data_IF_753456030670
#
_entry.id   IF_753456030670
#
_cell.length_a   1.000
_cell.length_b   1.000
_cell.length_c   1.000
_cell.angle_alpha   90.00
_cell.angle_beta   90.00
_cell.angle_gamma   90.00
#
_symmetry.space_group_name_H-M   'P 1'
#
loop_
_entity.id
_entity.type
_entity.pdbx_description
1 polymer ?
#
# COMPACT_ATOMS: atom_id res chain seq x y z
N UNK A 1 9.08 -46.28 13.42
CA UNK A 1 9.21 -44.51 14.06
C UNK A 1 8.41 -43.59 13.13
N UNK A 2 7.45 -42.80 13.50
CA UNK A 2 6.48 -42.05 12.19
C UNK A 2 7.38 -40.85 12.26
N UNK A 3 8.13 -40.27 11.10
CA UNK A 3 8.43 -39.17 11.00
C UNK A 3 7.01 -38.36 11.27
N UNK A 4 7.53 -37.34 12.42
CA UNK A 4 6.92 -36.27 12.25
C UNK A 4 7.02 -35.02 10.89
N UNK A 5 6.49 -35.11 10.70
CA UNK A 5 6.20 -33.82 9.36
C UNK A 5 6.02 -32.78 9.79
N UNK A 6 6.75 -31.98 10.85
CA UNK A 6 7.00 -30.88 11.40
C UNK A 6 6.49 -30.10 9.96
N UNK A 7 5.24 -29.54 10.15
CA UNK A 7 4.66 -28.30 8.75
C UNK A 7 5.33 -27.45 9.43
N UNK A 8 6.05 -27.12 9.01
CA UNK A 8 6.96 -25.25 9.31
C UNK A 8 6.23 -24.51 8.39
N UNK A 9 5.22 -23.73 9.41
CA UNK A 9 4.18 -22.64 8.76
C UNK A 9 4.91 -21.72 8.10
N UNK A 10 5.23 -21.68 6.76
CA UNK A 10 6.09 -20.52 6.45
C UNK A 10 5.45 -19.19 7.24
N UNK A 11 6.42 -18.11 7.27
CA UNK A 11 5.66 -17.13 8.49
C UNK A 11 4.79 -16.10 6.92
N UNK A 12 3.35 -16.32 8.38
CA UNK A 12 2.27 -15.21 7.11
C UNK A 12 2.49 -13.95 7.16
N UNK A 13 2.48 -13.13 6.46
CA UNK A 13 2.39 -11.55 6.51
C UNK A 13 1.83 -11.19 7.79
N UNK A 14 2.10 -10.83 8.06
CA UNK A 14 1.53 -9.64 9.64
C UNK A 14 0.66 -8.16 8.81
N UNK A 15 -0.17 -7.86 9.72
CA UNK A 15 -0.56 -6.45 9.41
C UNK A 15 0.06 -6.06 10.42
N UNK A 16 0.82 -4.40 9.47
CA UNK A 16 1.85 -3.45 9.43
C UNK A 16 3.08 -4.17 8.93
N UNK A 17 3.34 -5.73 8.40
CA UNK A 17 4.34 -5.90 7.64
C UNK A 17 4.43 -4.97 6.24
N UNK A 18 6.25 -5.05 6.26
CA UNK A 18 6.76 -4.19 4.51
C UNK A 18 6.92 -5.53 3.79
N UNK A 19 6.61 -4.94 2.75
CA UNK A 19 6.66 -6.32 1.60
C UNK A 19 7.26 -5.65 -0.23
N UNK A 20 7.67 -6.44 -0.41
CA UNK A 20 7.89 -6.08 -2.18
C UNK A 20 6.83 -6.60 -2.85
N UNK A 21 6.04 -6.31 -4.08
CA UNK A 21 5.47 -6.38 -4.84
C UNK A 21 5.28 -5.69 -6.53
N UNK A 22 5.53 -6.39 -7.48
CA UNK A 22 5.20 -5.76 -8.67
C UNK A 22 5.98 -4.36 -8.40
N UNK A 23 7.38 -4.53 -7.95
CA UNK A 23 8.58 -3.24 -8.05
C UNK A 23 7.60 -2.18 -6.88
N UNK A 24 6.77 -2.10 -6.16
CA UNK A 24 6.44 -0.84 -5.48
C UNK A 24 6.56 -1.92 -3.40
N UNK A 25 7.26 -1.08 -2.91
CA UNK A 25 7.16 -1.67 -1.16
C UNK A 25 5.58 -1.58 -0.85
N UNK A 26 4.96 -2.19 0.06
CA UNK A 26 3.70 -2.19 0.31
C UNK A 26 3.87 -2.44 2.36
N UNK A 27 3.01 -2.03 2.73
CA UNK A 27 2.45 -2.11 3.49
C UNK A 27 0.83 -2.80 3.80
N UNK A 28 1.09 -3.85 4.47
CA UNK A 28 -0.08 -5.07 5.04
C UNK A 28 -1.70 -4.32 5.66
N UNK A 29 -2.65 -3.76 5.14
CA UNK A 29 -3.10 -3.14 6.39
C UNK A 29 -3.89 -4.29 6.91
N UNK A 30 -4.43 -4.99 6.39
CA UNK A 30 -5.45 -6.25 6.82
C UNK A 30 -5.06 -7.79 6.11
N UNK A 31 -4.88 -8.91 6.71
CA UNK A 31 -4.44 -10.24 6.25
C UNK A 31 -5.15 -11.23 6.57
N UNK A 32 -5.89 -11.36 6.16
CA UNK A 32 -7.27 -12.70 5.59
C UNK A 32 -6.98 -13.80 4.87
N UNK A 33 -7.43 -14.86 5.01
CA UNK A 33 -7.20 -16.54 4.28
C UNK A 33 -6.86 -16.23 2.81
N UNK A 34 -7.73 -15.08 2.14
CA UNK A 34 -7.68 -15.67 0.89
C UNK A 34 -7.65 -13.87 0.12
N UNK A 35 -7.24 -13.02 1.11
CA UNK A 35 -6.67 -11.86 0.40
C UNK A 35 -5.81 -11.02 1.40
N UNK A 36 -4.56 -9.78 0.87
CA UNK A 36 -3.81 -9.02 1.83
C UNK A 36 -4.51 -7.78 1.46
N UNK A 37 -5.19 -6.70 1.96
CA UNK A 37 -5.49 -5.60 1.91
C UNK A 37 -3.96 -4.58 1.60
N UNK A 38 -3.45 -3.88 0.72
CA UNK A 38 -1.89 -3.29 0.89
C UNK A 38 -2.11 -2.25 0.82
N UNK A 39 -1.69 -1.06 1.29
CA UNK A 39 -1.44 0.19 0.86
C UNK A 39 0.48 0.48 0.61
N UNK A 40 0.31 1.20 -0.32
CA UNK A 40 1.96 1.27 -0.94
C UNK A 40 2.41 2.26 0.21
N UNK A 41 3.83 1.68 0.24
CA UNK A 41 4.67 1.68 1.95
C UNK A 41 5.00 4.05 1.55
N UNK A 42 4.60 4.44 0.51
CA UNK A 42 4.79 5.79 -0.31
C UNK A 42 4.22 6.11 -1.21
N UNK A 43 4.26 7.56 -1.10
CA UNK A 43 4.00 8.46 -2.61
C UNK A 43 4.82 7.60 -3.25
N UNK A 44 4.20 7.24 -4.54
CA UNK A 44 4.76 6.28 -5.72
C UNK A 44 5.01 7.35 -6.77
N UNK A 45 4.23 8.28 -7.06
CA UNK A 45 4.34 9.63 -8.35
C UNK A 45 3.24 10.69 -8.39
N UNK A 46 3.82 11.88 -8.67
CA UNK A 46 2.43 12.78 -8.38
C UNK A 46 1.24 13.10 -9.67
N UNK A 47 0.37 13.02 -9.06
CA UNK A 47 -1.01 13.22 -9.83
C UNK A 47 -2.50 13.91 -9.51
N UNK A 48 -2.87 14.48 -10.22
CA UNK A 48 -4.19 15.28 -10.07
C UNK A 48 -5.25 14.33 -9.58
N UNK A 49 -6.12 13.99 -8.49
CA UNK A 49 -7.02 13.57 -8.60
C UNK A 49 -8.10 13.56 -9.74
N UNK A 50 -8.37 14.32 -10.41
CA UNK A 50 -9.28 14.72 -11.43
C UNK A 50 -8.75 15.72 -12.54
N UNK A 51 -8.48 15.07 -13.28
CA UNK A 51 -8.25 16.37 -14.63
C UNK A 51 -9.84 17.18 -14.96
N UNK A 52 -10.91 16.92 -14.80
CA UNK A 52 -12.20 17.19 -15.14
C UNK A 52 -12.67 18.21 -14.13
N UNK A 53 -12.07 18.31 -12.15
CA UNK A 53 -12.57 19.05 -11.61
C UNK A 53 -13.50 18.14 -10.67
N UNK A 54 -13.73 16.64 -10.62
CA UNK A 54 -15.06 16.34 -10.06
C UNK A 54 -14.04 15.46 -8.55
N UNK A 55 -14.79 15.41 -7.40
CA UNK A 55 -14.19 14.71 -6.34
C UNK A 55 -14.97 13.97 -5.92
N UNK A 56 -15.69 12.73 -7.03
CA UNK A 56 -16.16 11.22 -7.13
C UNK A 56 -14.70 10.51 -7.99
N UNK A 57 -14.71 9.48 -6.95
CA UNK A 57 -13.10 8.67 -7.42
C UNK A 57 -13.54 7.75 -8.76
N UNK A 58 -14.58 7.14 -8.25
CA UNK A 58 -15.26 6.25 -9.45
C UNK A 58 -15.12 6.83 -11.18
N UNK A 59 -15.70 8.41 -11.19
CA UNK A 59 -15.35 9.13 -12.64
C UNK A 59 -13.80 9.75 -12.67
N UNK A 60 -13.05 9.90 -11.84
CA UNK A 60 -11.91 10.52 -11.90
C UNK A 60 -11.46 10.04 -12.63
N UNK A 61 -10.02 10.61 -13.31
CA UNK A 61 -8.71 10.61 -14.26
C UNK A 61 -8.08 9.71 -13.63
N UNK A 62 -8.09 9.62 -12.18
CA UNK A 62 -6.74 9.17 -11.34
C UNK A 62 -7.11 7.56 -10.96
N UNK A 63 -8.54 7.46 -11.17
CA UNK A 63 -8.95 5.86 -10.60
C UNK A 63 -8.66 5.16 -12.55
N UNK A 64 -8.91 5.88 -13.42
CA UNK A 64 -8.59 5.43 -14.82
C UNK A 64 -7.14 5.02 -15.05
N UNK A 65 -6.71 6.04 -14.49
CA UNK A 65 -4.89 5.64 -14.27
C UNK A 65 -4.44 4.36 -13.71
N UNK A 66 -4.59 4.46 -12.07
CA UNK A 66 -4.56 3.37 -11.69
C UNK A 66 -5.08 2.31 -12.25
N UNK A 67 -5.99 2.00 -12.78
CA UNK A 67 -6.99 0.91 -13.47
C UNK A 67 -6.21 0.76 -14.89
N UNK A 68 -5.75 1.62 -15.44
CA UNK A 68 -4.66 1.38 -16.58
C UNK A 68 -3.29 1.39 -16.75
N UNK A 69 -3.00 2.27 -16.67
CA UNK A 69 -1.36 2.45 -17.07
C UNK A 69 -0.58 1.59 -16.15
N UNK A 70 -0.85 2.65 -14.78
CA UNK A 70 -0.35 1.89 -13.52
C UNK A 70 -0.50 0.56 -13.00
N UNK A 71 -1.64 -0.16 -14.04
CA UNK A 71 -1.82 -1.20 -13.35
C UNK A 71 -0.72 -2.53 -14.33
N UNK A 72 -0.62 -1.64 -15.79
CA UNK A 72 0.13 -2.17 -16.67
C UNK A 72 1.60 -2.42 -16.54
N UNK A 73 1.57 -1.16 -15.76
CA UNK A 73 2.81 -0.57 -15.30
C UNK A 73 3.68 -2.33 -14.40
N UNK A 74 2.53 -2.48 -12.94
CA UNK A 74 3.49 -3.47 -12.30
C UNK A 74 2.67 -5.23 -12.62
N UNK A 75 2.17 -5.13 -13.82
CA UNK A 75 2.83 -6.31 -14.72
C UNK A 75 3.45 -6.32 -15.41
N UNK A 76 4.04 -5.39 -15.77
CA UNK A 76 5.66 -5.42 -16.87
C UNK A 76 6.50 -5.41 -15.65
N UNK A 77 6.65 -4.90 -14.29
CA UNK A 77 7.24 -5.58 -13.18
C UNK A 77 7.25 -6.76 -12.87
N UNK A 78 6.49 -7.32 -13.07
CA UNK A 78 6.53 -9.01 -13.09
C UNK A 78 5.14 -9.68 -11.95
N UNK A 79 4.39 -8.62 -11.40
CA UNK A 79 2.90 -8.90 -10.69
C UNK A 79 1.87 -9.24 -11.78
N UNK A 80 1.65 -10.70 -11.39
CA UNK A 80 0.79 -11.44 -12.31
C UNK A 80 -0.83 -10.68 -12.08
N UNK A 81 -1.11 -10.14 -13.08
CA UNK A 81 -2.11 -9.29 -13.06
C UNK A 81 -3.48 -10.29 -12.24
N UNK A 82 -3.31 -11.05 -12.22
CA UNK A 82 -4.73 -12.22 -11.57
C UNK A 82 -4.71 -12.29 -9.64
N UNK A 83 -3.54 -11.36 -9.44
CA UNK A 83 -3.00 -11.22 -8.25
C UNK A 83 -3.74 -9.75 -7.70
N UNK A 84 -4.11 -9.33 -8.18
CA UNK A 84 -5.47 -8.22 -7.40
C UNK A 84 -6.88 -8.75 -7.83
N UNK A 85 -6.71 -8.62 -6.96
CA UNK A 85 -8.39 -8.72 -6.44
C UNK A 85 -9.07 -7.50 -6.46
N UNK A 86 -9.94 -7.50 -6.76
CA UNK A 86 -11.05 -6.38 -7.29
C UNK A 86 -11.99 -5.97 -5.70
N UNK A 87 -11.48 -4.52 -5.21
CA UNK A 87 -12.27 -4.03 -4.09
C UNK A 87 -13.11 -3.57 -4.12
N UNK A 88 -14.21 -3.53 -3.11
CA UNK A 88 -15.01 -2.38 -2.89
C UNK A 88 -15.00 -1.20 -2.24
N UNK A 89 -15.01 -0.30 -2.99
CA UNK A 89 -14.81 0.87 -2.71
C UNK A 89 -15.76 1.83 -2.26
N UNK A 90 -16.51 2.08 -0.71
CA UNK A 90 -17.46 3.05 -0.18
C UNK A 90 -16.74 4.47 -0.92
N UNK A 91 -18.11 5.28 -1.24
CA UNK A 91 -17.75 6.40 -1.37
C UNK A 91 -18.57 7.52 -1.01
N UNK A 92 -19.26 6.88 0.14
CA UNK A 92 -19.75 7.91 0.80
C UNK A 92 -17.96 9.39 1.30
N UNK A 93 -19.08 10.58 1.31
CA UNK A 93 -18.55 11.61 1.01
C UNK A 93 -18.26 11.64 2.93
N UNK A 94 -17.27 12.63 3.42
CA UNK A 94 -16.82 12.46 4.94
C UNK A 94 -18.02 13.41 5.43
N UNK A 95 -18.97 13.56 5.42
CA UNK A 95 -20.53 14.20 5.90
C UNK A 95 -21.36 13.47 5.57
N UNK A 96 -21.16 12.10 4.87
CA UNK A 96 -21.87 11.52 5.32
C UNK A 96 -23.01 11.08 4.69
N UNK A 97 -22.68 12.02 2.85
CA UNK A 97 -23.46 11.56 1.86
C UNK A 97 -23.05 10.67 0.76
N UNK A 98 -24.55 9.62 0.48
CA UNK A 98 -23.78 8.66 -0.50
C UNK A 98 -24.39 8.63 -2.02
N UNK A 99 -24.58 9.89 -2.54
CA UNK A 99 -24.47 10.19 -4.11
C UNK A 99 -23.82 9.56 -5.05
N UNK A 100 -22.75 9.17 -4.59
CA UNK A 100 -21.24 8.59 -5.37
C UNK A 100 -21.97 6.96 -5.14
N UNK A 101 -22.55 6.36 -4.19
CA UNK A 101 -22.32 5.22 -4.31
C UNK A 101 -20.90 4.03 -3.64
N UNK A 102 -21.07 3.61 -5.14
CA UNK A 102 -19.67 2.64 -4.55
C UNK A 102 -18.67 2.15 -5.95
N UNK A 103 -17.66 2.17 -6.14
CA UNK A 103 -16.64 2.08 -7.03
C UNK A 103 -16.16 0.27 -7.07
N UNK A 104 -15.91 -0.58 -8.22
CA UNK A 104 -15.07 -1.72 -8.26
C UNK A 104 -14.09 -1.92 -9.17
N UNK A 105 -12.89 -1.53 -8.43
CA UNK A 105 -11.38 -1.53 -9.12
C UNK A 105 -10.46 -2.26 -8.24
N UNK A 106 -9.45 -2.93 -9.41
CA UNK A 106 -8.02 -3.81 -8.61
C UNK A 106 -7.39 -2.87 -7.64
N UNK A 107 -7.41 -1.70 -8.03
CA UNK A 107 -6.45 -0.66 -7.26
C UNK A 107 -7.09 0.54 -6.98
N UNK A 108 -7.19 1.00 -5.94
CA UNK A 108 -7.94 1.86 -5.61
C UNK A 108 -7.06 3.13 -4.72
N UNK A 109 -8.06 3.80 -4.15
CA UNK A 109 -7.18 5.04 -2.61
C UNK A 109 -7.92 4.12 -1.67
N UNK A 110 -6.94 4.57 -0.16
CA UNK A 110 -7.89 4.68 0.98
C UNK A 110 -8.92 5.36 1.24
N UNK A 111 -10.00 4.94 2.12
CA UNK A 111 -11.02 5.79 2.41
C UNK A 111 -10.31 6.81 3.47
N UNK A 112 -11.05 7.91 4.31
CA UNK A 112 -10.58 8.00 4.96
C UNK A 112 -10.95 7.10 6.58
N UNK A 113 -11.82 6.74 6.43
CA UNK A 113 -12.25 5.44 7.64
C UNK A 113 -11.62 4.35 7.73
N UNK A 114 -11.32 3.75 6.35
CA UNK A 114 -10.13 2.92 6.48
C UNK A 114 -8.46 3.42 6.86
N UNK A 115 -8.27 4.90 6.68
CA UNK A 115 -7.17 4.88 7.08
C UNK A 115 -7.36 5.67 9.01
N UNK A 116 -8.20 5.92 9.45
CA UNK A 116 -8.70 5.89 10.83
C UNK A 116 -8.24 4.74 11.00
N UNK A 117 -8.82 3.67 10.72
CA UNK A 117 -9.09 2.28 10.92
C UNK A 117 -6.93 1.70 11.27
N UNK A 118 -7.00 1.76 10.20
CA UNK A 118 -5.56 1.10 9.90
C UNK A 118 -4.29 2.78 10.48
N UNK A 119 -4.57 3.45 11.34
CA UNK A 119 -4.00 4.49 11.56
C UNK A 119 -2.49 4.12 11.99
N UNK A 120 -2.48 3.39 13.09
CA UNK A 120 -1.80 2.75 14.16
C UNK A 120 -0.33 2.23 13.79
N UNK A 121 -0.69 1.42 12.07
CA UNK A 121 0.41 1.20 10.94
C UNK A 121 1.07 1.91 10.17
N UNK A 122 0.06 2.58 9.60
CA UNK A 122 0.41 3.45 8.67
C UNK A 122 1.92 4.86 8.95
N UNK A 123 2.88 4.39 8.34
CA UNK A 123 3.52 5.63 8.62
C UNK A 123 3.32 6.57 7.99
N UNK A 124 3.91 7.48 8.23
CA UNK A 124 3.95 8.85 7.44
C UNK A 124 4.78 8.74 6.35
N UNK A 125 4.31 9.05 5.37
CA UNK A 125 4.89 9.47 3.59
C UNK A 125 4.93 10.91 3.47
N UNK A 126 6.25 10.73 2.34
CA UNK A 126 7.42 11.38 1.96
C UNK A 126 6.47 13.11 1.90
N UNK A 127 5.72 13.03 1.18
CA UNK A 127 4.70 14.11 0.50
C UNK A 127 2.79 13.37 0.93
N UNK A 128 2.01 14.40 0.74
CA UNK A 128 1.04 14.80 1.06
C UNK A 128 -0.36 13.83 0.09
N UNK A 129 -0.78 13.06 0.26
CA UNK A 129 -1.73 12.03 -0.83
C UNK A 129 -3.07 12.04 -0.76
N UNK A 130 -3.16 12.22 -1.48
CA UNK A 130 -5.46 11.77 -1.98
C UNK A 130 -6.01 10.21 -0.82
N UNK A 131 -7.25 10.35 -0.71
CA UNK A 131 -7.78 9.32 -0.36
C UNK A 131 -9.10 9.22 -1.49
N UNK A 132 -9.72 8.01 -1.32
CA UNK A 132 -11.13 8.13 -2.44
C UNK A 132 -12.13 8.97 -1.81
N UNK A 133 -12.23 9.43 -0.30
CA UNK A 133 -13.31 10.43 -0.20
C UNK A 133 -13.51 11.70 -0.41
N UNK A 134 -14.78 11.58 -0.54
CA UNK A 134 -15.23 13.29 -0.82
C UNK A 134 -15.46 14.15 0.65
N UNK A 135 -15.20 15.68 -0.06
CA UNK A 135 -14.90 16.09 1.13
C UNK A 135 -16.58 16.24 1.60
N UNK A 136 -17.42 16.38 0.65
CA UNK A 136 -19.32 16.35 0.79
C UNK A 136 -19.25 16.29 -0.80
N UNK A 137 -20.44 16.17 -1.35
CA UNK A 137 -21.26 16.19 -2.84
C UNK A 137 -21.40 17.70 -3.42
N UNK A 138 -21.60 17.55 -4.95
CA UNK A 138 -22.57 18.57 -5.87
C UNK A 138 -23.76 19.31 -5.38
N UNK A 139 -24.92 18.21 -4.50
CA UNK A 139 -25.58 18.62 -3.49
C UNK A 139 -25.55 19.74 -2.54
N UNK A 140 -24.26 19.82 -2.14
CA UNK A 140 -23.87 20.37 -0.99
C UNK A 140 -23.05 21.85 -1.60
N UNK A 141 -22.68 22.00 -2.75
CA UNK A 141 -22.24 22.90 -3.36
C UNK A 141 -20.29 22.40 -3.38
N UNK A 142 -20.34 21.30 -3.23
CA UNK A 142 -18.88 20.78 -3.05
C UNK A 142 -18.55 19.61 -4.09
N UNK A 143 -18.62 19.73 -5.59
CA UNK A 143 -18.10 18.61 -6.34
C UNK A 143 -16.68 18.42 -6.47
N UNK A 144 -15.77 19.40 -5.86
CA UNK A 144 -14.48 19.61 -6.38
C UNK A 144 -13.90 19.32 -5.47
N UNK A 145 -14.15 19.02 -3.96
CA UNK A 145 -12.88 18.99 -2.74
C UNK A 145 -13.16 17.30 -2.25
N UNK A 146 -12.09 16.88 -2.14
CA UNK A 146 -11.31 15.64 -1.98
C UNK A 146 -10.45 15.44 -0.66
N UNK A 147 -10.70 14.99 0.12
CA UNK A 147 -9.87 14.69 1.61
C UNK A 147 -8.92 13.76 1.27
N UNK A 148 -7.52 14.69 1.60
CA UNK A 148 -6.08 13.73 2.07
C UNK A 148 -5.60 13.80 2.78
N UNK A 149 -4.29 13.10 3.30
CA UNK A 149 -3.24 13.15 4.47
C UNK A 149 -1.94 13.90 4.14
N UNK A 150 -1.80 14.25 4.89
CA UNK A 150 -0.40 15.52 5.27
C UNK A 150 0.36 14.34 5.46
N UNK A 151 1.30 15.26 5.05
CA UNK A 151 2.98 14.56 5.43
C UNK A 151 3.21 13.82 6.88
N UNK A 152 2.69 14.53 7.54
CA UNK A 152 2.04 14.78 8.98
C UNK A 152 1.22 13.82 9.38
N UNK A 153 0.88 13.12 8.91
CA UNK A 153 -0.23 12.30 8.97
C UNK A 153 -1.90 12.60 9.49
N UNK A 154 -2.04 14.46 9.23
CA UNK A 154 -3.76 15.01 9.38
C UNK A 154 -3.97 14.58 8.56
N UNK A 155 -5.69 14.92 8.61
CA UNK A 155 -6.65 14.99 6.99
C UNK A 155 -7.21 16.12 6.94
N UNK A 156 -7.10 16.41 5.99
CA UNK A 156 -7.28 17.94 5.63
C UNK A 156 -8.00 17.92 4.13
N UNK A 157 -8.32 18.62 3.30
CA UNK A 157 -9.04 18.89 2.16
C UNK A 157 -8.45 20.12 1.21
N UNK A 158 -8.58 19.31 0.25
CA UNK A 158 -8.12 20.03 -1.11
C UNK A 158 -9.16 20.10 -2.79
N UNK A 159 -9.06 21.20 -3.28
CA UNK A 159 -9.63 20.68 -4.50
C UNK A 159 -9.01 19.59 -5.39
N UNK A 160 -9.93 18.92 -6.28
CA UNK A 160 -9.32 17.80 -6.86
C UNK A 160 -8.61 18.26 -8.14
N UNK A 161 -8.38 18.90 -8.58
CA UNK A 161 -7.27 19.91 -9.85
C UNK A 161 -6.45 20.00 -9.18
N UNK A 162 -6.12 21.09 -7.80
CA UNK A 162 -4.82 21.09 -7.39
C UNK A 162 -3.58 20.53 -7.19
N UNK A 163 -2.66 20.69 -8.23
CA UNK A 163 -1.16 20.44 -8.27
C UNK A 163 -1.15 19.23 -8.46
N UNK A 164 0.28 18.71 -8.39
CA UNK A 164 0.75 16.82 -8.99
C UNK A 164 0.49 16.91 -7.34
N UNK A 165 -0.01 15.97 -6.88
CA UNK A 165 -0.34 15.28 -5.61
C UNK A 165 0.09 14.05 -5.21
N UNK A 166 0.37 13.39 -4.07
CA UNK A 166 0.78 12.19 -3.86
C UNK A 166 0.22 11.13 -4.13
N UNK A 167 0.63 10.24 -4.91
CA UNK A 167 -0.90 8.95 -4.91
C UNK A 167 -0.12 7.93 -4.17
N UNK A 168 -0.65 7.18 -3.65
CA UNK A 168 -0.91 6.25 -2.61
C UNK A 168 -1.91 5.45 -2.83
N UNK A 169 -1.17 3.97 -3.70
CA UNK A 169 -2.21 3.07 -3.82
C UNK A 169 -2.82 2.10 -2.54
N UNK A 170 -4.04 1.63 -2.69
CA UNK A 170 -4.66 0.67 -2.38
C UNK A 170 -4.97 -0.82 -3.49
N UNK A 171 -4.69 -2.03 -3.34
CA UNK A 171 -5.27 -3.21 -3.85
C UNK A 171 -5.42 -3.90 -2.85
N UNK A 172 -6.11 -5.11 -2.91
CA UNK A 172 -6.26 -6.80 -2.54
C UNK A 172 -5.21 -7.20 -3.17
N UNK A 173 -4.13 -7.83 -2.73
CA UNK A 173 -3.60 -9.26 -3.48
C UNK A 173 -4.09 -10.58 -2.99
N UNK A 174 -3.99 -11.41 -3.57
CA UNK A 174 -4.37 -13.11 -3.07
C UNK A 174 -2.96 -13.47 -2.56
N UNK A 175 -3.54 -14.10 -1.07
CA UNK A 175 -2.55 -14.40 -0.04
C UNK A 175 -1.52 -15.51 -0.55
N UNK A 176 -2.37 -16.33 -1.28
CA UNK A 176 -1.36 -17.42 -2.16
C UNK A 176 -0.06 -16.73 -2.75
N UNK A 177 0.02 -15.62 -3.56
CA UNK A 177 1.08 -15.28 -4.43
C UNK A 177 1.98 -14.59 -3.40
N UNK A 178 1.86 -14.29 -2.20
CA UNK A 178 2.40 -13.36 -1.41
C UNK A 178 2.76 -14.15 -0.16
N UNK A 179 2.58 -15.36 -0.24
CA UNK A 179 3.25 -16.47 0.29
C UNK A 179 4.64 -16.84 -0.39
N UNK A 180 4.32 -16.63 -1.40
CA UNK A 180 5.86 -17.28 -2.74
C UNK A 180 6.70 -16.21 -2.44
N UNK A 181 6.07 -14.57 -2.48
CA UNK A 181 6.88 -13.80 -2.88
C UNK A 181 7.78 -13.66 -1.23
N UNK A 182 7.61 -13.81 -0.21
CA UNK A 182 7.76 -13.89 1.41
C UNK A 182 8.99 -14.91 1.29
N UNK A 183 8.17 -16.29 0.38
CA UNK A 183 9.58 -17.13 1.09
C UNK A 183 10.90 -16.53 0.08
N UNK A 184 10.64 -16.13 -1.05
CA UNK A 184 11.98 -15.97 -1.69
C UNK A 184 12.68 -14.73 -0.90
N UNK A 185 12.26 -13.50 -0.68
CA UNK A 185 13.00 -12.94 0.44
C UNK A 185 13.33 -13.15 1.25
N UNK A 186 12.76 -14.07 2.46
CA UNK A 186 13.16 -14.09 3.65
C UNK A 186 14.39 -15.42 3.39
N UNK A 187 14.54 -16.36 2.00
CA UNK A 187 15.38 -17.07 1.84
C UNK A 187 17.00 -16.47 1.09
N UNK A 188 16.64 -15.25 0.87
CA UNK A 188 17.94 -14.32 0.23
C UNK A 188 18.39 -13.19 1.59
N UNK A 189 17.68 -13.61 2.83
CA UNK A 189 17.92 -12.68 3.59
C UNK A 189 18.87 -13.90 4.56
N UNK A 190 18.61 -14.46 4.52
CA UNK A 190 18.84 -16.07 4.95
C UNK A 190 20.30 -16.22 4.56
N UNK A 191 20.64 -16.05 2.96
CA UNK A 191 21.53 -16.64 2.36
C UNK A 191 22.31 -15.37 2.57
N UNK A 192 22.63 -14.01 2.64
CA UNK A 192 22.95 -13.41 3.13
C UNK A 192 23.09 -12.79 4.38
N UNK A 193 22.55 -13.72 5.47
CA UNK A 193 23.29 -13.57 6.58
C UNK A 193 24.24 -14.43 6.82
N UNK A 194 23.95 -15.77 6.16
CA UNK A 194 25.42 -16.81 6.36
C UNK A 194 26.17 -16.60 5.48
N UNK A 195 26.15 -16.06 4.30
CA UNK A 195 27.66 -15.12 3.58
C UNK A 195 27.82 -14.47 4.76
N UNK A 196 27.53 -13.44 5.37
CA UNK A 196 28.09 -12.23 6.39
C UNK A 196 28.77 -13.24 7.73
N UNK A 197 28.09 -14.16 7.74
CA UNK A 197 28.88 -15.34 8.93
C UNK A 197 29.90 -15.87 8.31
N UNK A 198 29.86 -16.66 7.41
CA UNK A 198 31.33 -17.12 6.46
C UNK A 198 31.90 -16.03 6.77
N UNK A 199 31.92 -15.10 6.03
CA UNK A 199 32.95 -13.45 5.86
C UNK A 199 33.62 -13.32 7.37
N UNK A 200 32.68 -13.18 8.32
CA UNK A 200 33.14 -12.34 9.87
C UNK A 200 33.69 -13.85 10.37
N UNK A 201 33.54 -15.28 10.08
CA UNK A 201 34.39 -16.09 10.64
C UNK A 201 36.05 -16.13 10.21
N UNK A 202 35.76 -15.94 8.74
CA UNK A 202 37.20 -15.99 8.09
C UNK A 202 38.03 -14.61 7.66
N UNK A 203 37.53 -13.71 8.32
CA UNK A 203 38.04 -12.85 8.85
C UNK A 203 38.85 -12.50 10.02
N UNK A 204 38.44 -13.25 11.25
CA UNK A 204 38.19 -13.66 12.80
C UNK A 204 37.98 -12.40 13.49
N UNK A 205 36.71 -11.64 12.61
CA UNK A 205 36.08 -10.46 13.52
C UNK A 205 34.81 -10.84 14.07
N UNK A 206 35.20 -10.77 15.76
CA UNK A 206 33.76 -11.16 16.17
C UNK A 206 32.66 -10.06 16.11
N UNK A 207 31.36 -10.75 16.07
CA UNK A 207 30.70 -10.18 15.70
C UNK A 207 29.88 -8.88 16.66
N UNK A 208 30.50 -8.96 17.71
CA UNK A 208 30.10 -7.51 19.17
C UNK A 208 31.03 -6.59 18.40
N UNK A 209 32.00 -6.31 17.57
CA UNK A 209 32.47 -5.25 17.11
C UNK A 209 31.97 -4.47 15.98
N UNK A 210 31.20 -4.99 15.15
CA UNK A 210 30.35 -4.12 13.84
C UNK A 210 29.53 -3.92 14.57
N UNK A 211 29.20 -3.24 15.63
CA UNK A 211 27.99 -2.86 16.26
C UNK A 211 28.34 -1.81 17.10
N UNK A 212 29.76 -1.64 17.69
CA UNK A 212 29.77 0.02 18.26
C UNK A 212 30.58 0.81 17.71
N UNK A 213 30.59 1.53 17.56
CA UNK A 213 31.03 3.09 17.47
C UNK A 213 30.15 3.76 17.16
N UNK A 214 29.71 4.96 17.44
CA UNK A 214 28.99 6.00 17.12
C UNK A 214 28.19 7.02 18.22
N UNK A 215 29.29 6.90 19.03
CA UNK A 215 29.04 7.91 20.33
C UNK A 215 30.30 8.54 20.61
N UNK A 216 30.45 9.38 19.69
CA UNK A 216 31.05 10.68 20.73
C UNK A 216 30.26 12.13 19.85
#
# INVERSE_FOLDING_TARGET
MKKEITTTTAPAIEAGAKFTFGGIDWIALEVAPDYVLSLAADVIEQRAFDTKEKNDFASSSLRAYLNGEFLKRLVKAGAPEAAFIPLNIDLTSDDGLKDYGTDTAKIGLISCEQYRRFRSIIPNASDWWWTCTPYSTERNGYARIVRYVSTDGTLLSNYAYHGSSGVRPLCCLKSEILVSAYDEEAKKRSDALDMMKHLAAAFDVKPEEVFSEGRE
#
